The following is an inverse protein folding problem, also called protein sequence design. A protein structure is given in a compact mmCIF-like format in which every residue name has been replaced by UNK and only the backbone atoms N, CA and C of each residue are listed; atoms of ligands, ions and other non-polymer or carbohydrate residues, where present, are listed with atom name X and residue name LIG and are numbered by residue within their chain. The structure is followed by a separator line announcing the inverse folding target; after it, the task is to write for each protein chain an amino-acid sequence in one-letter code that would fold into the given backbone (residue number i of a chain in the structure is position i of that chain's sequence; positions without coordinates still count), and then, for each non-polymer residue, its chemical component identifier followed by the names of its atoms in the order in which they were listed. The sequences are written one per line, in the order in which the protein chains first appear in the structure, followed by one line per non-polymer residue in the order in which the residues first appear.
data_IF_571285040275
#
_entry.id   IF_571285040275
#
_cell.length_a   1.000
_cell.length_b   1.000
_cell.length_c   1.000
_cell.angle_alpha   90.00
_cell.angle_beta   90.00
_cell.angle_gamma   90.00
#
_symmetry.space_group_name_H-M   'P 1'
#
loop_
_entity.id
_entity.type
_entity.pdbx_description
1 polymer ?
#
# COMPACT_ATOMS: atom_id res chain seq x y z
N UNK A 1 39.99 -36.80 -70.17
CA UNK A 1 38.65 -36.39 -70.12
C UNK A 1 38.24 -36.05 -68.46
N UNK A 2 38.41 -35.32 -67.76
CA UNK A 2 38.09 -34.66 -66.77
C UNK A 2 36.45 -35.02 -66.29
N UNK A 3 36.36 -35.95 -65.34
CA UNK A 3 34.89 -36.58 -64.39
C UNK A 3 34.64 -34.90 -63.71
N UNK A 4 33.25 -34.58 -64.28
CA UNK A 4 32.80 -33.39 -63.36
C UNK A 4 32.41 -34.25 -61.72
N UNK A 5 32.33 -33.48 -60.47
CA UNK A 5 31.99 -33.72 -59.36
C UNK A 5 30.16 -33.68 -59.46
N UNK A 6 29.49 -35.15 -58.38
CA UNK A 6 28.45 -35.08 -58.15
C UNK A 6 27.99 -33.35 -57.48
N UNK A 7 26.79 -32.38 -57.82
CA UNK A 7 26.09 -31.70 -57.18
C UNK A 7 25.28 -32.10 -56.17
N UNK A 8 25.44 -31.08 -55.14
CA UNK A 8 25.06 -31.39 -53.50
C UNK A 8 23.39 -30.85 -53.63
N UNK A 9 22.44 -31.43 -52.93
CA UNK A 9 20.80 -30.93 -52.87
C UNK A 9 21.20 -30.20 -52.19
N UNK A 10 20.19 -28.64 -52.90
CA UNK A 10 20.07 -27.72 -51.86
C UNK A 10 18.64 -27.97 -50.64
N UNK A 11 19.24 -28.09 -49.47
CA UNK A 11 18.42 -28.06 -48.05
C UNK A 11 18.23 -26.91 -47.97
N UNK A 12 16.67 -26.86 -47.82
CA UNK A 12 16.32 -25.32 -47.55
C UNK A 12 16.38 -25.60 -45.76
N UNK A 13 17.08 -24.40 -45.48
CA UNK A 13 16.93 -23.55 -43.88
C UNK A 13 15.37 -22.95 -43.37
N UNK A 14 14.91 -23.88 -42.87
CA UNK A 14 13.86 -23.52 -42.56
C UNK A 14 14.21 -22.36 -41.44
N UNK A 15 13.68 -21.38 -41.17
CA UNK A 15 14.06 -20.20 -40.23
C UNK A 15 12.98 -20.48 -39.15
N UNK A 16 13.12 -20.68 -38.09
CA UNK A 16 12.33 -21.07 -36.98
C UNK A 16 12.10 -19.34 -36.83
N UNK A 17 11.06 -18.95 -37.21
CA UNK A 17 11.01 -17.63 -36.23
C UNK A 17 10.54 -17.82 -34.99
N UNK A 18 11.57 -17.54 -33.80
CA UNK A 18 10.81 -17.54 -32.52
C UNK A 18 10.26 -16.46 -32.34
N UNK A 19 8.68 -16.80 -31.95
CA UNK A 19 8.25 -15.92 -31.39
C UNK A 19 8.28 -15.17 -29.72
N UNK A 20 9.39 -14.38 -30.01
CA UNK A 20 9.61 -13.77 -28.42
C UNK A 20 8.54 -13.06 -28.12
N UNK A 21 7.83 -14.02 -26.77
CA UNK A 21 6.60 -13.52 -26.07
C UNK A 21 7.79 -12.58 -24.83
N UNK A 22 7.03 -11.38 -25.51
CA UNK A 22 7.98 -10.25 -24.44
C UNK A 22 6.94 -9.94 -23.25
N UNK A 23 7.18 -10.57 -22.03
CA UNK A 23 6.62 -10.48 -20.70
C UNK A 23 7.00 -9.00 -20.14
N UNK A 24 5.70 -8.21 -20.48
CA UNK A 24 5.90 -6.82 -19.78
C UNK A 24 5.89 -6.33 -18.40
N UNK A 25 6.34 -6.77 -17.42
CA UNK A 25 6.08 -6.64 -16.08
C UNK A 25 5.20 -5.18 -16.19
N UNK A 26 4.02 -5.27 -16.20
CA UNK A 26 3.02 -4.22 -15.36
C UNK A 26 3.77 -3.49 -13.89
N UNK A 27 4.56 -2.72 -14.10
CA UNK A 27 5.44 -1.75 -12.72
C UNK A 27 3.96 -1.30 -12.41
N UNK A 28 3.19 -1.97 -11.04
CA UNK A 28 2.89 -1.10 -10.61
C UNK A 28 2.91 0.14 -9.74
N UNK A 29 2.07 1.26 -10.93
CA UNK A 29 2.38 2.66 -10.15
C UNK A 29 2.11 3.04 -8.74
N UNK A 30 2.67 3.78 -8.00
CA UNK A 30 2.54 3.96 -6.91
C UNK A 30 1.31 4.75 -6.73
N UNK A 31 -0.04 4.69 -5.69
CA UNK A 31 -0.83 5.13 -5.87
C UNK A 31 -1.01 6.58 -5.14
N UNK A 32 -1.74 7.63 -5.91
CA UNK A 32 -1.34 8.83 -6.03
C UNK A 32 -2.95 9.88 -5.34
N UNK A 33 -3.10 10.97 -5.00
CA UNK A 33 -4.25 12.03 -5.18
C UNK A 33 -5.21 11.40 -6.32
N UNK A 34 -6.15 11.22 -6.29
CA UNK A 34 -7.05 10.74 -7.26
C UNK A 34 -7.43 9.46 -7.66
N UNK A 35 -6.74 8.33 -7.07
CA UNK A 35 -6.64 6.89 -7.49
C UNK A 35 -8.22 6.42 -6.76
N UNK A 36 -8.59 5.50 -6.82
CA UNK A 36 -9.44 5.25 -6.05
C UNK A 36 -8.66 4.34 -5.22
N UNK A 37 -8.53 3.79 -3.93
CA UNK A 37 -7.67 3.41 -2.92
C UNK A 37 -8.09 1.70 -3.31
N UNK A 38 -7.43 0.52 -3.54
CA UNK A 38 -7.84 -0.81 -3.77
C UNK A 38 -9.05 -1.14 -2.83
N UNK A 39 -9.67 -2.10 -2.69
CA UNK A 39 -10.61 -2.99 -1.72
C UNK A 39 -9.83 -3.62 -0.97
N UNK A 40 -9.72 -3.52 0.62
CA UNK A 40 -8.37 -4.57 1.35
C UNK A 40 -9.15 -5.89 1.52
N UNK A 41 -10.34 -6.38 1.23
CA UNK A 41 -10.69 -7.87 1.56
C UNK A 41 -10.09 -8.89 0.62
N UNK A 42 -9.48 -8.75 -0.74
CA UNK A 42 -8.33 -9.54 -1.21
C UNK A 42 -7.26 -10.02 -0.68
N UNK A 43 -6.48 -8.82 0.04
CA UNK A 43 -5.13 -8.88 0.45
C UNK A 43 -5.36 -10.16 1.80
N UNK A 44 -6.57 -10.24 2.11
CA UNK A 44 -6.08 -11.63 3.86
C UNK A 44 -5.29 -10.80 4.59
N UNK A 45 -5.60 -9.50 5.05
CA UNK A 45 -4.69 -9.22 5.74
C UNK A 45 -5.14 -9.72 7.31
N UNK A 46 -4.15 -10.13 7.88
CA UNK A 46 -4.60 -10.37 9.75
C UNK A 46 -5.19 -9.32 10.40
N UNK A 47 -6.19 -9.46 11.49
CA UNK A 47 -6.84 -8.80 12.01
C UNK A 47 -8.22 -8.53 11.45
N UNK A 48 -9.12 -7.97 12.13
CA UNK A 48 -10.56 -7.96 11.83
C UNK A 48 -10.60 -6.32 10.67
N UNK A 49 -10.91 -6.76 9.42
CA UNK A 49 -11.35 -5.38 9.29
C UNK A 49 -13.36 -4.24 9.86
N UNK A 50 -12.58 -3.42 9.35
CA UNK A 50 -14.03 -2.44 9.85
C UNK A 50 -15.53 -2.71 8.75
N UNK A 51 -16.52 -3.03 9.83
CA UNK A 51 -17.65 -3.86 9.34
C UNK A 51 -18.01 -2.88 8.19
N UNK A 52 -18.16 -1.43 8.08
CA UNK A 52 -18.37 -0.18 7.36
C UNK A 52 -16.90 0.56 7.08
N UNK A 53 -16.76 0.81 5.93
CA UNK A 53 -15.77 1.79 5.04
C UNK A 53 -16.77 2.78 4.54
N UNK A 54 -17.66 2.54 4.13
CA UNK A 54 -18.50 3.54 2.94
C UNK A 54 -18.82 4.47 3.50
N UNK A 55 -18.88 5.59 3.13
CA UNK A 55 -19.24 6.84 3.42
C UNK A 55 -18.54 7.16 4.59
N UNK A 56 -17.19 6.71 5.14
CA UNK A 56 -16.28 7.45 6.22
C UNK A 56 -15.16 8.03 5.17
N UNK A 57 -14.27 8.91 6.16
CA UNK A 57 -13.62 9.21 5.99
C UNK A 57 -12.33 8.39 6.35
N UNK A 58 -11.61 7.42 5.67
CA UNK A 58 -10.41 6.80 6.10
C UNK A 58 -9.17 7.29 6.08
N UNK A 59 -8.31 7.03 7.19
CA UNK A 59 -6.94 7.23 6.98
C UNK A 59 -6.05 5.90 7.05
N UNK A 60 -5.71 5.35 6.12
CA UNK A 60 -4.81 4.08 5.71
C UNK A 60 -3.23 4.61 5.92
N UNK A 61 -2.45 4.26 7.08
CA UNK A 61 -1.41 4.73 7.36
C UNK A 61 -0.39 3.08 7.56
N UNK A 62 0.58 2.85 6.36
CA UNK A 62 1.93 1.44 6.27
C UNK A 62 2.75 1.79 7.54
N UNK A 63 3.28 1.26 8.20
CA UNK A 63 3.69 1.22 9.34
C UNK A 63 4.50 -0.33 9.57
N UNK A 64 6.07 -0.75 10.49
CA UNK A 64 6.92 -1.34 10.90
C UNK A 64 6.79 -1.27 12.47
N UNK A 65 7.28 -2.02 13.18
CA UNK A 65 7.88 -2.37 14.55
C UNK A 65 9.11 -1.46 14.86
N UNK A 66 10.04 -1.68 13.75
CA UNK A 66 11.21 -1.38 13.33
C UNK A 66 11.19 0.31 12.94
N UNK A 67 10.84 0.95 12.53
CA UNK A 67 10.06 2.12 12.03
C UNK A 67 10.08 3.70 13.03
N UNK A 68 11.67 3.88 13.17
CA UNK A 68 11.60 4.63 14.36
C UNK A 68 10.04 6.26 14.21
N UNK A 69 9.97 7.11 12.96
CA UNK A 69 9.00 7.52 12.75
C UNK A 69 7.70 7.04 13.09
N UNK A 70 7.57 5.86 12.94
CA UNK A 70 6.31 5.20 13.09
C UNK A 70 6.32 5.29 14.28
N UNK A 71 7.15 4.87 15.34
CA UNK A 71 6.67 5.29 16.89
C UNK A 71 5.98 6.56 17.03
N UNK A 72 6.80 7.51 16.65
CA UNK A 72 6.44 9.15 16.74
C UNK A 72 4.63 9.20 16.37
N UNK A 73 4.42 8.56 14.85
CA UNK A 73 3.56 8.80 14.63
C UNK A 73 1.78 8.08 15.64
N UNK A 74 1.89 6.85 16.32
CA UNK A 74 0.85 6.43 16.91
C UNK A 74 0.18 7.44 17.62
N UNK A 75 0.63 7.75 18.76
CA UNK A 75 0.55 8.71 19.56
C UNK A 75 -0.51 9.67 19.07
N UNK A 76 -0.25 10.70 17.34
CA UNK A 76 -0.83 11.30 16.68
C UNK A 76 -1.87 10.94 16.11
N UNK A 77 -1.99 9.34 15.34
CA UNK A 77 -3.24 8.71 15.56
C UNK A 77 -4.14 8.84 16.59
N UNK A 78 -3.68 8.13 17.49
CA UNK A 78 -4.82 8.31 18.55
C UNK A 78 -5.68 9.15 18.78
N UNK A 79 -4.87 10.47 18.87
CA UNK A 79 -5.45 11.72 19.45
C UNK A 79 -6.68 12.39 17.82
N UNK A 80 -6.47 11.64 16.60
CA UNK A 80 -7.11 12.09 15.36
C UNK A 80 -8.01 11.21 15.64
N UNK A 81 -7.96 9.57 16.52
CA UNK A 81 -9.02 8.90 16.31
C UNK A 81 -9.83 9.31 17.19
N UNK A 82 -9.51 9.62 18.64
CA UNK A 82 -10.33 10.52 20.00
C UNK A 82 -10.93 11.56 19.41
N UNK A 83 -10.59 12.50 18.54
CA UNK A 83 -10.95 13.85 18.30
C UNK A 83 -12.01 13.66 16.66
N UNK A 84 -11.53 12.69 15.84
CA UNK A 84 -12.44 12.53 14.92
C UNK A 84 -13.14 11.07 14.45
N UNK A 85 -13.01 10.35 15.33
CA UNK A 85 -13.73 8.89 15.33
C UNK A 85 -15.10 8.95 15.39
N UNK A 86 -15.59 10.07 16.24
CA UNK A 86 -17.40 10.01 16.16
C UNK A 86 -18.02 10.91 15.25
N UNK A 87 -17.07 11.59 14.60
CA UNK A 87 -17.20 12.80 13.07
C UNK A 87 -17.11 11.94 12.11
N UNK A 88 -16.65 10.42 11.99
CA UNK A 88 -16.78 9.87 10.49
C UNK A 88 -15.49 9.38 10.49
N UNK A 89 -14.30 9.40 11.06
CA UNK A 89 -12.89 8.89 10.91
C UNK A 89 -12.55 7.91 11.20
N UNK A 90 -12.39 6.91 10.22
CA UNK A 90 -11.34 5.32 10.32
C UNK A 90 -10.41 5.08 10.37
N UNK A 91 -9.23 4.70 11.44
CA UNK A 91 -7.80 4.70 11.29
C UNK A 91 -7.35 3.19 10.56
N UNK A 92 -7.27 3.07 9.68
CA UNK A 92 -6.61 1.44 9.60
C UNK A 92 -5.24 1.63 9.86
N UNK A 93 -4.14 0.99 10.80
CA UNK A 93 -2.76 1.03 10.35
C UNK A 93 -2.52 -0.68 10.12
N UNK A 94 -2.09 -0.70 8.65
CA UNK A 94 -1.12 -2.02 7.94
C UNK A 94 0.09 -1.93 8.55
N UNK A 95 0.55 -2.88 9.09
CA UNK A 95 1.79 -3.70 9.42
C UNK A 95 2.23 -4.09 8.56
N UNK A 96 3.50 -3.79 8.64
CA UNK A 96 4.29 -4.88 7.31
C UNK A 96 5.26 -5.77 8.00
N UNK A 97 5.37 -5.98 9.67
CA UNK A 97 6.64 -6.38 9.99
C UNK A 97 6.30 -8.08 9.58
N UNK A 98 7.78 -8.79 8.84
CA UNK A 98 7.47 -10.40 8.92
C UNK A 98 7.28 -11.14 9.68
N UNK A 99 7.68 -10.45 10.99
CA UNK A 99 7.53 -11.52 12.32
C UNK A 99 6.28 -10.87 12.96
N UNK A 100 5.29 -11.68 13.43
CA UNK A 100 3.74 -11.45 13.94
C UNK A 100 4.38 -10.72 15.43
N UNK A 101 5.10 -11.53 16.46
CA UNK A 101 5.67 -11.59 17.46
C UNK A 101 6.30 -9.73 17.70
N UNK A 102 6.52 -9.38 16.32
CA UNK A 102 7.06 -7.98 16.42
C UNK A 102 6.28 -6.94 16.81
N UNK A 103 5.16 -7.10 15.55
CA UNK A 103 3.76 -6.22 15.87
C UNK A 103 3.84 -6.33 17.05
N UNK A 104 2.95 -7.51 17.85
CA UNK A 104 2.82 -7.35 18.92
C UNK A 104 3.50 -6.97 20.15
N UNK A 105 4.81 -7.20 20.41
CA UNK A 105 5.44 -6.28 21.27
C UNK A 105 5.39 -4.53 21.44
N UNK A 106 5.59 -4.50 19.87
CA UNK A 106 5.44 -2.83 19.88
C UNK A 106 3.88 -2.62 20.01
N UNK A 107 2.66 -3.16 19.67
CA UNK A 107 1.29 -2.80 20.26
C UNK A 107 1.66 -2.99 21.62
N UNK A 108 2.17 -3.22 22.58
CA UNK A 108 2.29 -3.43 24.10
C UNK A 108 2.78 -2.33 24.67
N UNK A 109 3.30 -1.92 24.14
CA UNK A 109 4.00 -0.54 24.49
C UNK A 109 3.25 0.80 24.30
N UNK A 110 2.58 0.52 22.95
CA UNK A 110 2.19 1.42 21.66
C UNK A 110 0.92 1.30 21.33
N UNK A 111 -0.09 0.87 22.76
CA UNK A 111 -1.49 0.37 22.36
C UNK A 111 -2.11 1.12 21.43
N UNK A 112 -3.37 0.94 20.45
CA UNK A 112 -4.42 1.44 19.48
C UNK A 112 -5.48 1.42 19.64
N UNK A 113 -6.14 2.29 20.02
CA UNK A 113 -7.93 2.34 19.77
C UNK A 113 -8.09 2.17 18.44
N UNK A 114 -7.36 2.82 17.69
CA UNK A 114 -8.03 2.21 16.31
C UNK A 114 -7.35 1.03 15.42
N UNK A 115 -8.24 0.52 14.19
CA UNK A 115 -7.92 -0.73 13.59
C UNK A 115 -6.22 -0.95 13.56
N UNK A 116 -5.65 -2.22 13.58
CA UNK A 116 -4.35 -2.63 13.35
C UNK A 116 -4.50 -4.10 12.61
N UNK A 117 -4.27 -3.64 11.33
CA UNK A 117 -4.00 -4.79 10.62
C UNK A 117 -2.46 -5.04 10.07
N UNK A 118 -2.20 -6.36 9.77
CA UNK A 118 -0.98 -6.63 9.14
C UNK A 118 -0.88 -7.34 7.67
N UNK A 119 0.15 -7.24 6.81
CA UNK A 119 -0.13 -7.33 5.49
C UNK A 119 1.46 -8.82 5.43
N UNK A 120 0.86 -9.67 5.79
CA UNK A 120 1.97 -10.35 5.89
C UNK A 120 2.08 -10.87 4.90
N UNK A 121 1.52 -10.99 4.29
CA UNK A 121 1.93 -10.95 2.17
C UNK A 121 2.89 -10.03 1.44
N UNK A 122 2.61 -8.93 2.09
CA UNK A 122 3.34 -8.01 1.66
C UNK A 122 2.47 -7.53 0.53
N UNK A 123 1.26 -7.92 0.37
CA UNK A 123 0.81 -7.70 -1.40
C UNK A 123 0.06 -6.05 -1.04
N UNK A 124 -0.62 -5.90 -0.20
CA UNK A 124 -1.00 -4.47 -0.32
C UNK A 124 -0.53 -3.18 -0.57
N UNK A 125 1.02 -3.50 0.33
CA UNK A 125 2.28 -2.45 0.35
C UNK A 125 2.98 -2.49 -1.09
N UNK A 126 3.03 -3.75 -1.67
CA UNK A 126 3.58 -3.58 -2.35
C UNK A 126 2.73 -2.94 -3.88
N UNK A 127 1.37 -3.19 -3.76
CA UNK A 127 0.05 -2.85 -4.73
C UNK A 127 0.21 -1.24 -4.67
N UNK A 128 0.04 -0.38 -3.18
CA UNK A 128 0.46 0.78 -2.86
C UNK A 128 1.04 1.41 -2.91
N UNK A 129 2.68 0.96 -3.43
CA UNK A 129 4.05 1.37 -4.11
C UNK A 129 4.67 2.09 -2.83
N UNK A 130 4.36 1.63 -1.73
CA UNK A 130 4.88 2.05 -0.62
C UNK A 130 6.34 2.41 -0.67
N UNK A 131 7.33 3.58 -0.72
CA UNK A 131 8.83 3.21 -0.36
C UNK A 131 9.26 3.72 0.71
N UNK A 132 8.49 4.15 1.53
CA UNK A 132 9.24 4.85 2.83
C UNK A 132 7.84 4.80 3.96
N UNK A 133 8.23 4.60 5.23
CA UNK A 133 7.50 4.32 6.50
C UNK A 133 7.57 5.52 7.51
N UNK A 134 6.55 5.58 7.86
CA UNK A 134 4.89 6.02 7.81
C UNK A 134 4.94 6.07 6.56
N UNK A 135 3.93 5.67 5.70
CA UNK A 135 3.25 5.87 4.58
C UNK A 135 1.44 6.40 4.86
N UNK A 136 0.90 7.16 4.87
CA UNK A 136 -0.45 7.74 5.31
C UNK A 136 -1.52 7.60 3.99
N UNK A 137 -2.25 7.63 3.19
CA UNK A 137 -3.56 8.14 2.92
C UNK A 137 -4.68 8.50 3.64
N UNK A 138 -4.96 9.71 2.61
CA UNK A 138 -6.27 10.11 3.38
C UNK A 138 -7.25 9.71 2.25
N UNK A 139 -8.42 9.05 2.81
CA UNK A 139 -9.48 8.93 2.06
C UNK A 139 -10.84 9.51 2.02
N UNK A 140 -11.68 9.72 1.01
CA UNK A 140 -12.55 10.67 1.18
C UNK A 140 -14.09 9.16 1.25
N UNK A 141 -15.11 9.48 1.21
CA UNK A 141 -16.14 8.82 1.55
C UNK A 141 -16.71 8.40 0.32
N UNK A 142 -16.17 8.48 -1.07
CA UNK A 142 -16.14 7.38 -2.15
C UNK A 142 -15.00 6.15 -1.92
N UNK A 143 -14.34 6.31 -1.11
CA UNK A 143 -12.60 5.58 -1.12
C UNK A 143 -11.57 6.32 -2.21
N UNK A 144 -12.10 7.33 -2.26
CA UNK A 144 -10.58 7.69 -3.30
C UNK A 144 -9.67 8.96 -2.41
N UNK A 145 -8.40 8.25 -3.06
CA UNK A 145 -7.33 8.79 -2.15
C UNK A 145 -7.49 10.88 -2.60
N UNK A 146 -6.89 11.48 -1.50
CA UNK A 146 -7.60 12.87 -1.50
C UNK A 146 -5.70 13.59 -0.93
N UNK A 147 -5.26 12.62 -0.04
CA UNK A 147 -3.89 13.09 0.04
C UNK A 147 -2.75 11.52 0.59
N UNK A 148 -2.19 12.23 0.24
CA UNK A 148 -0.96 11.11 0.96
C UNK A 148 0.42 12.00 1.19
N UNK A 149 0.84 11.01 2.40
CA UNK A 149 1.69 11.52 3.18
C UNK A 149 2.76 10.71 3.10
N UNK A 150 4.27 10.76 2.82
CA UNK A 150 5.66 10.10 2.86
C UNK A 150 6.58 10.45 4.22
N UNK A 151 6.30 9.31 5.05
CA UNK A 151 7.32 9.98 6.33
C UNK A 151 6.58 10.30 7.19
N UNK A 152 7.03 10.88 9.05
CA UNK A 152 6.12 11.28 9.77
C UNK A 152 7.22 12.74 10.52
N UNK A 153 6.63 13.78 10.41
CA UNK A 153 7.79 14.99 10.89
C UNK A 153 7.20 15.69 11.83
N UNK A 154 6.64 15.01 12.78
CA UNK A 154 5.97 15.08 14.31
C UNK A 154 4.81 16.24 13.88
N UNK A 155 4.87 17.62 14.81
CA UNK A 155 3.67 18.32 15.01
C UNK A 155 3.50 19.04 13.11
N UNK A 156 4.35 19.21 12.64
CA UNK A 156 4.07 19.60 11.34
C UNK A 156 3.09 18.49 10.32
N UNK A 157 3.40 17.33 10.13
CA UNK A 157 2.45 15.85 10.04
C UNK A 157 1.10 16.41 10.59
N UNK A 158 1.45 16.03 11.46
CA UNK A 158 -0.36 16.29 12.85
C UNK A 158 -1.13 17.46 12.29
N UNK A 159 -0.26 18.45 12.31
CA UNK A 159 -0.99 19.74 11.26
C UNK A 159 -1.92 19.70 10.43
N UNK A 160 -0.96 18.93 9.24
CA UNK A 160 -1.76 18.83 7.83
C UNK A 160 -2.97 17.56 7.89
N UNK A 161 -2.61 16.58 9.04
CA UNK A 161 -3.64 15.76 9.25
C UNK A 161 -4.90 15.83 9.56
N UNK A 162 -4.73 16.60 10.51
CA UNK A 162 -5.86 17.93 11.38
C UNK A 162 -6.54 18.56 10.31
N UNK A 163 -6.27 19.31 9.43
CA UNK A 163 -7.05 20.15 8.48
C UNK A 163 -7.39 19.32 7.67
N UNK A 164 -6.74 18.06 6.83
CA UNK A 164 -7.11 17.77 5.97
C UNK A 164 -8.14 16.77 6.07
N UNK A 165 -8.39 15.98 7.37
CA UNK A 165 -9.49 15.44 7.97
C UNK A 165 -10.43 16.24 8.32
N UNK A 166 -9.94 17.86 8.78
CA UNK A 166 -11.84 18.43 8.82
C UNK A 166 -11.90 18.85 7.55
N UNK A 167 -11.41 18.79 6.54
CA UNK A 167 -11.85 19.52 4.92
C UNK A 167 -12.67 18.39 4.53
N UNK A 168 -11.73 16.91 4.73
CA UNK A 168 -13.06 15.94 4.23
C UNK A 168 -14.22 15.18 4.72
N UNK A 169 -14.58 16.20 6.36
CA UNK A 169 -15.34 15.25 7.01
C UNK A 169 -16.69 16.27 6.81
N UNK A 170 -16.18 17.50 5.71
CA UNK A 170 -17.26 18.34 5.63
C UNK A 170 -17.85 18.04 4.40
N UNK A 171 -17.15 17.25 3.38
CA UNK A 171 -17.85 17.11 2.47
C UNK A 171 -18.60 16.31 2.00
#
# INVERSE_FOLDING_TARGET
MPTRPPKLPWRPRLVRLGLALTLTALASAAIKPGDAFPDLAPYKLEGTLPAALKHKVVMVDFWASWCGPCKESFPAMEELQERFGKQGLVIIAVNVDENRGDMKAFLKEHAASFTVLRDARQQLVETAGIATMPSSFLLDRDGKVRFVHSGFRGQATKREYVAEIESLLKD
#
